data_IF_223907895010
#
_entry.id   IF_223907895010
#
_cell.length_a   1.000
_cell.length_b   1.000
_cell.length_c   1.000
_cell.angle_alpha   90.00
_cell.angle_beta   90.00
_cell.angle_gamma   90.00
#
_symmetry.space_group_name_H-M   'P 1'
#
loop_
_entity.id
_entity.type
_entity.pdbx_description
1 polymer ?
#
# COMPACT_ATOMS: atom_id res chain seq x y z
N UNK A 1 13.02 -4.77 -38.56
CA UNK A 1 13.49 -6.08 -37.46
C UNK A 1 14.73 -5.57 -37.00
N UNK A 2 14.93 -4.65 -35.61
CA UNK A 2 15.57 -4.52 -35.23
C UNK A 2 16.07 -5.87 -33.79
N UNK A 3 17.19 -6.69 -33.92
CA UNK A 3 17.73 -7.27 -33.32
C UNK A 3 17.69 -7.18 -31.83
N UNK A 4 18.16 -6.09 -32.04
CA UNK A 4 18.54 -5.64 -30.61
C UNK A 4 17.07 -5.27 -29.57
N UNK A 5 16.07 -4.85 -30.21
CA UNK A 5 15.05 -4.58 -29.50
C UNK A 5 14.03 -5.73 -29.51
N UNK A 6 14.27 -6.92 -30.54
CA UNK A 6 13.36 -8.06 -30.09
C UNK A 6 13.86 -9.01 -28.79
N UNK A 7 15.16 -8.65 -28.94
CA UNK A 7 15.78 -9.61 -27.49
C UNK A 7 15.42 -8.97 -26.83
N UNK A 8 15.50 -7.38 -26.49
CA UNK A 8 15.03 -7.43 -25.21
C UNK A 8 13.37 -7.32 -24.33
N UNK A 9 12.54 -6.96 -25.50
CA UNK A 9 11.26 -7.55 -25.34
C UNK A 9 10.92 -8.94 -25.15
N UNK A 10 11.74 -9.43 -25.89
CA UNK A 10 11.55 -11.54 -25.65
C UNK A 10 11.67 -11.63 -24.06
N UNK A 11 13.03 -11.23 -23.98
CA UNK A 11 13.01 -10.99 -22.44
C UNK A 11 12.15 -10.78 -21.16
N UNK A 12 11.80 -9.41 -21.29
CA UNK A 12 11.01 -8.61 -20.75
C UNK A 12 9.66 -9.72 -20.57
N UNK A 13 9.45 -10.14 -21.71
CA UNK A 13 8.19 -11.05 -21.98
C UNK A 13 8.84 -12.55 -20.53
N UNK A 14 9.44 -13.08 -21.15
CA UNK A 14 9.79 -14.52 -20.58
C UNK A 14 10.74 -13.93 -19.35
N UNK A 15 10.02 -12.93 -18.33
CA UNK A 15 10.96 -12.67 -17.28
C UNK A 15 10.78 -13.54 -16.05
N UNK A 16 9.33 -14.51 -16.15
CA UNK A 16 9.18 -15.19 -14.78
C UNK A 16 9.59 -16.28 -15.05
N UNK A 17 10.11 -17.20 -15.97
CA UNK A 17 10.39 -18.79 -16.19
C UNK A 17 12.45 -17.94 -16.14
N UNK A 18 12.48 -17.01 -16.36
CA UNK A 18 13.85 -17.02 -15.81
C UNK A 18 14.02 -16.23 -13.70
N UNK A 19 13.28 -16.43 -13.42
CA UNK A 19 13.18 -15.33 -12.07
C UNK A 19 14.28 -16.44 -11.26
N UNK A 20 15.02 -15.64 -10.68
CA UNK A 20 15.70 -16.46 -9.19
C UNK A 20 15.32 -16.11 -7.72
N UNK A 21 14.84 -16.92 -6.72
CA UNK A 21 14.17 -16.67 -5.91
C UNK A 21 15.73 -15.58 -4.67
N UNK A 22 16.29 -15.06 -5.04
CA UNK A 22 17.04 -14.63 -4.12
C UNK A 22 16.30 -13.19 -2.82
N UNK A 23 17.19 -13.40 -1.82
CA UNK A 23 16.24 -12.63 -0.33
C UNK A 23 16.19 -10.95 -0.88
N UNK A 24 16.79 -10.42 -1.95
CA UNK A 24 16.77 -9.11 -2.50
C UNK A 24 15.30 -9.10 -3.50
N UNK A 25 15.07 -9.63 -3.99
CA UNK A 25 13.43 -10.18 -4.66
C UNK A 25 12.69 -10.42 -3.73
N UNK A 26 12.63 -11.45 -2.82
CA UNK A 26 11.56 -11.35 -1.89
C UNK A 26 11.48 -9.94 -0.96
N UNK A 27 12.36 -9.28 -0.33
CA UNK A 27 12.09 -8.38 0.55
C UNK A 27 11.22 -7.15 -0.99
N UNK A 28 11.62 -6.94 -1.99
CA UNK A 28 11.19 -5.96 -2.57
C UNK A 28 9.35 -6.21 -2.83
N UNK A 29 9.46 -7.80 -3.17
CA UNK A 29 7.92 -7.79 -3.27
C UNK A 29 6.88 -8.21 -1.66
N UNK A 30 8.04 -7.98 -1.23
CA UNK A 30 6.88 -8.30 0.86
C UNK A 30 6.88 -6.95 0.77
N UNK A 31 8.46 -6.05 0.60
CA UNK A 31 7.44 -4.33 1.09
C UNK A 31 6.54 -4.13 0.30
N UNK A 32 6.75 -4.21 -1.68
CA UNK A 32 5.78 -3.52 -2.35
C UNK A 32 4.47 -3.84 -1.80
N UNK A 33 4.06 -5.17 -1.80
CA UNK A 33 3.66 -5.68 -1.04
C UNK A 33 2.37 -5.16 0.30
N UNK A 34 3.43 -5.35 1.02
CA UNK A 34 2.48 -5.41 2.68
C UNK A 34 2.91 -3.55 2.99
N UNK A 35 3.77 -2.84 2.30
CA UNK A 35 3.65 -1.70 2.96
C UNK A 35 2.82 -0.58 2.57
N UNK A 36 2.29 -0.58 1.60
CA UNK A 36 1.25 0.08 1.23
C UNK A 36 -0.06 0.22 2.08
N UNK A 37 -0.35 -1.40 2.52
CA UNK A 37 -1.16 -1.88 3.28
C UNK A 37 -1.35 -1.49 4.72
N UNK A 38 -0.01 -2.00 5.09
CA UNK A 38 0.44 -1.51 6.51
C UNK A 38 0.11 0.26 6.84
N UNK A 39 0.62 0.96 5.94
CA UNK A 39 0.20 2.10 6.30
C UNK A 39 -1.15 2.46 5.84
N UNK A 40 -1.65 2.04 5.07
CA UNK A 40 -3.24 2.59 5.00
C UNK A 40 -3.59 2.03 6.25
N UNK A 41 -3.67 0.90 7.13
CA UNK A 41 -4.17 0.49 8.00
C UNK A 41 -3.63 1.36 9.20
N UNK A 42 -2.25 1.68 9.70
CA UNK A 42 -2.38 2.92 10.28
C UNK A 42 -2.63 4.08 10.52
N UNK A 43 -2.58 4.51 9.16
CA UNK A 43 -3.22 5.84 9.07
C UNK A 43 -4.88 6.15 9.41
N UNK A 44 -5.43 4.94 9.09
CA UNK A 44 -7.00 4.83 9.91
C UNK A 44 -7.09 4.66 10.93
N UNK A 45 -6.24 4.03 11.59
CA UNK A 45 -6.53 4.10 12.90
C UNK A 45 -5.76 5.15 13.61
N UNK A 46 -4.99 5.39 13.21
CA UNK A 46 -4.61 7.17 13.73
C UNK A 46 -6.03 7.99 13.78
N UNK A 47 -6.42 8.11 12.06
CA UNK A 47 -7.68 9.12 12.01
C UNK A 47 -9.08 8.69 12.89
N UNK A 48 -9.25 7.47 13.33
CA UNK A 48 -10.03 7.06 14.46
C UNK A 48 -9.75 7.83 15.78
N UNK A 49 -8.71 7.18 16.13
CA UNK A 49 -8.20 8.17 17.80
C UNK A 49 -8.28 9.34 17.51
N UNK A 50 -7.29 9.95 16.38
CA UNK A 50 -7.59 11.60 16.77
C UNK A 50 -9.42 12.16 16.64
N UNK A 51 -9.66 11.39 15.98
CA UNK A 51 -11.37 11.77 15.97
C UNK A 51 -11.98 11.58 17.38
N UNK A 52 -12.04 10.41 17.54
CA UNK A 52 -12.27 10.08 19.11
C UNK A 52 -12.28 10.79 20.13
N UNK A 53 -11.03 11.20 20.18
CA UNK A 53 -10.54 12.80 20.89
C UNK A 53 -11.26 13.42 21.08
N UNK A 54 -11.13 13.89 19.95
CA UNK A 54 -11.68 15.63 19.16
C UNK A 54 -13.32 15.38 19.80
N UNK A 55 -13.56 14.35 19.78
CA UNK A 55 -15.28 14.02 20.03
C UNK A 55 -15.42 14.34 21.53
N UNK A 56 -14.39 13.38 22.81
CA UNK A 56 -14.65 13.29 23.95
C UNK A 56 -14.07 14.93 24.68
N UNK A 57 -12.63 15.70 23.46
CA UNK A 57 -12.38 16.98 24.16
C UNK A 57 -13.69 17.84 24.07
N UNK A 58 -14.61 17.93 23.05
CA UNK A 58 -16.42 18.33 22.68
C UNK A 58 -15.81 19.56 21.75
N UNK A 59 -14.54 19.60 20.76
CA UNK A 59 -14.40 20.33 19.81
C UNK A 59 -15.09 20.32 18.49
N UNK A 60 -16.21 18.73 18.18
CA UNK A 60 -17.19 18.38 17.08
C UNK A 60 -18.42 18.55 18.15
N UNK A 61 -18.52 19.30 17.51
CA UNK A 61 -20.71 19.50 17.86
C UNK A 61 -20.63 18.06 17.25
N UNK A 62 -21.97 17.51 18.51
CA UNK A 62 -22.44 16.19 17.37
C UNK A 62 -23.18 16.02 16.40
N UNK A 63 -23.63 16.66 16.18
CA UNK A 63 -24.17 17.61 15.01
C UNK A 63 -22.84 17.26 13.30
N UNK A 64 -21.87 17.43 13.61
CA UNK A 64 -20.92 17.73 12.41
C UNK A 64 -19.93 16.27 12.60
N UNK A 65 -19.84 15.33 13.54
CA UNK A 65 -20.10 14.06 13.98
C UNK A 65 -19.99 13.72 12.42
N UNK A 66 -18.91 12.83 11.72
CA UNK A 66 -19.03 12.11 10.88
C UNK A 66 -19.51 10.76 10.60
N UNK A 67 -19.20 10.09 11.60
CA UNK A 67 -19.56 8.45 12.06
C UNK A 67 -20.86 8.69 13.31
N UNK A 68 -22.11 8.95 12.93
CA UNK A 68 -23.25 9.26 14.14
C UNK A 68 -23.90 7.80 14.63
N UNK A 69 -23.39 6.97 13.98
CA UNK A 69 -24.28 5.75 13.80
C UNK A 69 -23.55 4.11 13.90
N UNK A 70 -22.40 4.35 14.06
CA UNK A 70 -21.29 2.77 14.41
C UNK A 70 -20.53 3.07 15.89
#
# INVERSE_FOLDING_TARGET
FDPAVQRFLSMKAHHYEMFKPTPKNFAFAFFGMFLPITLLAWKMEKDRVTLDEKCRRGEIAYKDRSWKFV
#
